data_IF_560615016592
#
_entry.id   IF_560615016592
#
_cell.length_a   1.000
_cell.length_b   1.000
_cell.length_c   1.000
_cell.angle_alpha   90.00
_cell.angle_beta   90.00
_cell.angle_gamma   90.00
#
_symmetry.space_group_name_H-M   'P 1'
#
loop_
_entity.id
_entity.type
_entity.pdbx_description
1 polymer ?
#
# COMPACT_ATOMS: atom_id res chain seq x y z
N UNK A 1 61.90 -11.11 -1.19
CA UNK A 1 60.63 -10.11 -1.21
C UNK A 1 61.14 -8.55 -1.66
N UNK A 2 60.34 -8.92 -3.38
CA UNK A 2 60.91 -7.49 -3.70
C UNK A 2 60.14 -6.02 -3.32
N UNK A 3 60.96 -5.11 -2.92
CA UNK A 3 59.88 -4.25 -2.60
C UNK A 3 58.77 -3.35 -3.04
N UNK A 4 58.47 -3.64 -4.62
CA UNK A 4 57.59 -3.44 -5.17
C UNK A 4 55.86 -4.24 -4.64
N UNK A 5 56.34 -5.29 -3.67
CA UNK A 5 54.85 -5.94 -3.16
C UNK A 5 54.54 -5.20 -1.85
N UNK A 6 55.36 -4.91 -1.53
CA UNK A 6 55.14 -4.24 0.03
C UNK A 6 54.56 -2.69 -0.48
N UNK A 7 55.20 -2.29 -1.46
CA UNK A 7 54.99 -0.45 -2.07
C UNK A 7 53.22 -0.56 -2.18
N UNK A 8 52.90 -1.46 -2.55
CA UNK A 8 51.02 -1.21 -2.99
C UNK A 8 50.35 -1.47 -2.13
N UNK A 9 49.89 -2.09 -1.39
CA UNK A 9 49.16 -2.61 -0.01
C UNK A 9 49.50 -1.13 1.07
N UNK A 10 50.71 -0.69 1.20
CA UNK A 10 51.00 0.56 1.88
C UNK A 10 50.33 2.02 1.32
N UNK A 11 50.60 1.95 -0.24
CA UNK A 11 50.36 2.96 -1.03
C UNK A 11 48.48 3.37 -0.55
N UNK A 12 47.83 2.01 -0.49
CA UNK A 12 46.83 1.98 -0.43
C UNK A 12 45.79 1.76 1.16
N UNK A 13 46.42 1.70 1.92
CA UNK A 13 46.17 1.98 3.57
C UNK A 13 46.34 3.20 3.83
N UNK A 14 47.38 3.97 3.06
CA UNK A 14 47.33 5.80 3.17
C UNK A 14 46.22 6.03 2.25
N UNK A 15 46.06 6.07 1.50
CA UNK A 15 44.69 6.43 0.73
C UNK A 15 43.01 6.33 1.37
N UNK A 16 43.53 5.02 1.94
CA UNK A 16 42.26 4.54 2.95
C UNK A 16 41.77 5.73 3.69
N UNK A 17 43.04 5.66 4.84
CA UNK A 17 42.93 6.22 6.05
C UNK A 17 42.44 7.83 5.45
N UNK A 18 43.62 8.48 4.21
CA UNK A 18 43.21 9.45 4.12
C UNK A 18 41.89 10.18 3.44
N UNK A 19 41.17 8.77 2.89
CA UNK A 19 39.97 9.05 2.66
C UNK A 19 38.97 8.96 3.84
N UNK A 20 39.39 8.28 4.78
CA UNK A 20 38.41 8.11 6.16
C UNK A 20 38.67 9.70 6.75
N UNK A 21 39.46 10.23 6.51
CA UNK A 21 40.13 11.36 7.53
C UNK A 21 39.14 12.35 6.91
N UNK A 22 39.18 12.61 5.64
CA UNK A 22 38.59 13.19 4.48
C UNK A 22 36.98 13.60 5.29
N UNK A 23 36.59 12.18 5.15
CA UNK A 23 34.82 11.95 6.12
C UNK A 23 35.23 12.15 6.74
N UNK A 24 35.70 12.32 8.19
CA UNK A 24 35.46 12.58 9.64
C UNK A 24 36.01 14.42 9.54
N UNK A 25 36.60 14.79 8.85
CA UNK A 25 36.43 15.96 8.43
C UNK A 25 35.23 16.96 8.32
N UNK A 26 34.77 16.15 7.33
CA UNK A 26 33.71 16.78 6.91
C UNK A 26 32.06 16.56 7.32
N UNK A 27 32.49 15.71 8.58
CA UNK A 27 31.02 15.08 9.68
C UNK A 27 30.48 14.38 9.64
N UNK A 28 31.12 12.86 8.69
CA UNK A 28 30.82 12.12 9.08
C UNK A 28 30.66 10.79 10.49
N UNK A 29 31.40 11.73 10.97
CA UNK A 29 31.34 11.47 12.48
C UNK A 29 29.93 12.16 13.22
N UNK A 30 29.19 13.03 12.49
CA UNK A 30 28.37 14.06 13.60
C UNK A 30 27.06 13.63 12.79
N UNK A 31 26.92 12.40 12.30
CA UNK A 31 25.82 11.62 11.99
C UNK A 31 25.33 11.45 13.28
N UNK A 32 24.06 12.28 13.73
CA UNK A 32 22.61 12.26 15.23
C UNK A 32 21.79 11.31 14.38
N UNK A 33 21.12 10.39 14.41
CA UNK A 33 20.06 9.78 14.02
C UNK A 33 19.19 10.69 14.51
N UNK A 34 18.10 11.24 13.67
CA UNK A 34 16.66 12.04 13.51
C UNK A 34 16.23 11.24 14.25
N UNK A 35 15.43 11.57 15.74
CA UNK A 35 14.44 10.83 16.17
C UNK A 35 13.42 10.73 14.64
N UNK A 36 12.92 8.91 15.00
CA UNK A 36 11.92 8.96 14.03
C UNK A 36 10.44 9.39 14.04
N UNK A 37 10.18 10.09 13.50
CA UNK A 37 8.87 10.78 13.25
C UNK A 37 8.18 10.37 14.24
N UNK A 38 7.04 10.90 14.90
CA UNK A 38 5.74 10.66 15.63
C UNK A 38 4.53 9.94 15.04
N UNK A 39 4.66 8.77 14.64
CA UNK A 39 3.23 7.65 14.01
C UNK A 39 2.21 8.00 14.00
N UNK A 40 1.77 8.73 15.62
CA UNK A 40 0.12 9.16 16.10
C UNK A 40 0.40 10.91 15.46
N UNK A 41 1.54 11.56 14.69
CA UNK A 41 1.14 13.31 14.14
C UNK A 41 0.15 13.04 13.52
N UNK A 42 -0.49 13.83 13.04
CA UNK A 42 -1.45 14.12 11.86
C UNK A 42 -0.29 14.29 10.69
N UNK A 43 -0.55 13.61 9.63
CA UNK A 43 -0.09 13.64 8.59
C UNK A 43 -0.87 14.37 7.72
N UNK A 44 -0.19 15.60 6.87
CA UNK A 44 -1.59 16.13 6.02
C UNK A 44 -1.59 15.44 4.68
N UNK A 45 -2.95 15.56 3.88
CA UNK A 45 -3.63 14.62 3.03
C UNK A 45 -3.12 15.10 1.94
N UNK A 46 -2.82 13.91 0.93
CA UNK A 46 -2.27 14.39 -0.23
C UNK A 46 -3.09 15.17 -1.32
N UNK A 47 -2.46 15.93 -2.30
CA UNK A 47 -3.89 15.74 -3.21
C UNK A 47 -4.70 15.11 -4.27
N UNK A 48 -5.55 15.49 -5.03
CA UNK A 48 -6.27 14.16 -5.28
C UNK A 48 -5.59 13.94 -6.69
N UNK A 49 -5.31 12.15 -7.20
CA UNK A 49 -4.54 12.29 -8.04
C UNK A 49 -5.35 11.23 -9.10
N UNK A 50 -5.76 11.68 -10.42
CA UNK A 50 -6.31 10.18 -11.07
C UNK A 50 -5.91 9.01 -11.61
N UNK A 51 -4.67 8.78 -11.27
CA UNK A 51 -3.65 7.98 -11.23
C UNK A 51 -3.52 6.89 -9.89
N UNK A 52 -3.56 5.48 -9.74
CA UNK A 52 -3.62 4.43 -9.40
C UNK A 52 -2.56 4.24 -7.86
N UNK A 53 -1.55 4.66 -9.54
CA UNK A 53 -0.04 4.09 -8.19
C UNK A 53 0.27 5.58 -7.16
N UNK A 54 0.29 7.02 -7.44
CA UNK A 54 -0.17 7.63 -6.01
C UNK A 54 -0.78 7.46 -4.95
N UNK A 55 -2.07 6.85 -5.41
CA UNK A 55 -3.00 6.75 -4.54
C UNK A 55 -2.67 5.36 -3.35
N UNK A 56 -2.48 4.40 -4.36
CA UNK A 56 -1.93 3.06 -3.30
C UNK A 56 -0.78 3.19 -2.72
N UNK A 57 0.26 4.62 -2.79
CA UNK A 57 1.17 4.50 -2.26
C UNK A 57 0.50 5.40 -0.53
N UNK A 58 -0.06 6.34 -1.05
CA UNK A 58 -0.80 7.23 0.05
C UNK A 58 -1.88 6.34 1.03
N UNK A 59 -2.35 5.57 0.16
CA UNK A 59 -2.97 4.65 1.29
C UNK A 59 -2.13 3.87 2.25
N UNK A 60 -1.11 3.47 1.64
CA UNK A 60 0.00 2.27 2.33
C UNK A 60 0.99 3.03 3.46
N UNK A 61 1.22 4.67 2.98
CA UNK A 61 1.93 5.16 4.02
C UNK A 61 1.10 6.33 5.04
N UNK A 62 -0.54 6.16 4.78
CA UNK A 62 -1.02 6.47 6.30
C UNK A 62 -1.46 5.27 6.59
N UNK A 63 -1.77 4.15 5.92
CA UNK A 63 -2.10 2.70 6.52
C UNK A 63 -1.06 1.93 7.70
N UNK A 64 0.55 2.14 7.80
CA UNK A 64 1.27 2.09 8.02
C UNK A 64 1.70 2.90 9.16
N UNK A 65 1.34 4.13 8.92
CA UNK A 65 1.51 5.19 10.22
C UNK A 65 0.48 5.02 11.07
N UNK A 66 -0.77 4.99 10.72
CA UNK A 66 -2.31 4.65 11.55
C UNK A 66 -1.63 2.92 12.40
N UNK A 67 -1.16 2.30 12.01
CA UNK A 67 -0.77 0.89 12.41
C UNK A 67 0.56 1.32 13.54
N UNK A 68 1.32 1.74 13.10
CA UNK A 68 2.21 1.95 13.69
C UNK A 68 1.83 2.87 15.47
N UNK A 69 1.15 3.74 14.76
CA UNK A 69 0.30 4.86 16.19
C UNK A 69 -0.30 3.51 17.16
N UNK A 70 -1.17 2.32 16.23
CA UNK A 70 -1.94 1.66 16.96
C UNK A 70 -1.20 0.68 17.91
N UNK A 71 -0.03 0.70 17.05
CA UNK A 71 0.76 -0.58 18.12
C UNK A 71 2.08 -0.22 18.89
N UNK A 72 2.18 1.50 19.43
CA UNK A 72 3.05 1.81 20.08
C UNK A 72 4.43 1.79 19.50
N UNK A 73 4.43 1.62 18.18
CA UNK A 73 5.74 1.66 17.44
C UNK A 73 6.36 2.56 16.48
N UNK A 74 7.50 2.90 15.92
CA UNK A 74 7.98 3.65 14.77
C UNK A 74 7.55 3.35 13.72
N UNK A 75 7.33 4.34 12.72
CA UNK A 75 6.87 3.88 11.26
C UNK A 75 7.84 2.45 10.38
N UNK A 76 9.07 3.17 10.99
CA UNK A 76 10.46 2.58 10.14
C UNK A 76 10.69 1.60 10.45
N UNK A 77 10.37 1.16 12.40
CA UNK A 77 10.42 -0.11 12.67
C UNK A 77 9.14 -1.26 12.75
N UNK A 78 8.38 -0.33 12.47
CA UNK A 78 6.96 -1.45 11.70
C UNK A 78 7.53 -1.80 10.06
N UNK A 79 7.63 -0.96 9.02
CA UNK A 79 7.96 -1.33 7.78
C UNK A 79 9.10 -2.12 7.59
N UNK A 80 10.43 -2.17 8.45
CA UNK A 80 11.72 -2.58 8.45
C UNK A 80 11.27 -4.53 8.91
N UNK A 81 10.41 -4.71 9.94
CA UNK A 81 9.86 -5.65 10.42
C UNK A 81 8.63 -6.44 9.27
N UNK A 82 8.22 -6.03 8.40
CA UNK A 82 7.28 -6.56 7.55
C UNK A 82 7.58 -7.71 6.76
N UNK A 83 8.98 -7.32 5.62
CA UNK A 83 8.98 -8.59 5.17
C UNK A 83 9.55 -9.81 5.66
N UNK A 84 10.42 -9.79 6.66
CA UNK A 84 10.69 -10.71 7.09
C UNK A 84 9.95 -11.52 8.25
N UNK A 85 9.32 -12.73 8.12
CA UNK A 85 8.70 -13.87 9.02
C UNK A 85 9.30 -13.68 10.61
N UNK A 86 10.79 -13.46 10.55
CA UNK A 86 11.65 -13.59 11.86
C UNK A 86 11.07 -12.35 12.47
N UNK A 87 10.96 -11.16 11.96
CA UNK A 87 11.21 -9.52 12.65
C UNK A 87 9.66 -9.75 12.69
N UNK A 88 8.60 -9.68 12.04
CA UNK A 88 7.48 -9.99 12.25
C UNK A 88 6.96 -10.41 13.47
N UNK A 89 7.49 -11.90 13.90
CA UNK A 89 7.19 -12.63 15.47
C UNK A 89 7.88 -11.81 16.33
N UNK A 90 9.35 -11.12 15.94
CA UNK A 90 10.12 -10.18 17.36
C UNK A 90 8.83 -9.22 17.44
N UNK A 91 8.51 -8.18 16.59
CA UNK A 91 7.16 -7.42 16.31
C UNK A 91 6.06 -7.51 17.18
N UNK A 92 5.91 -8.73 17.14
CA UNK A 92 4.40 -9.54 17.82
C UNK A 92 4.75 -9.39 19.24
N UNK A 93 5.85 -10.15 19.25
CA UNK A 93 6.43 -10.27 21.08
C UNK A 93 6.52 -9.21 21.39
N UNK A 94 7.06 -7.63 20.95
CA UNK A 94 7.16 -6.67 21.75
C UNK A 94 6.05 -5.84 22.06
N UNK A 95 5.28 -6.34 21.06
CA UNK A 95 3.93 -5.41 21.13
C UNK A 95 2.80 -6.23 21.93
N UNK A 96 3.01 -7.45 22.65
CA UNK A 96 2.23 -8.38 23.12
C UNK A 96 0.78 -8.56 22.22
N UNK A 97 1.40 -8.94 21.22
CA UNK A 97 0.26 -9.68 19.88
C UNK A 97 1.09 -10.72 19.14
N UNK A 98 -0.09 -11.32 18.51
CA UNK A 98 0.27 -12.60 17.88
C UNK A 98 0.56 -11.61 16.32
N UNK A 99 0.75 -13.09 15.35
CA UNK A 99 1.31 -11.87 13.77
C UNK A 99 0.41 -12.08 13.60
N UNK A 100 -1.14 -12.65 13.83
CA UNK A 100 -2.23 -12.81 13.55
C UNK A 100 -3.13 -11.03 13.50
N UNK A 101 -2.97 -11.01 15.16
CA UNK A 101 -2.78 -9.39 15.48
C UNK A 101 -2.12 -8.61 14.72
N UNK A 102 -0.98 -8.47 14.56
CA UNK A 102 -0.31 -7.76 13.58
C UNK A 102 -1.00 -7.24 12.19
N UNK A 103 -1.03 -8.71 11.45
CA UNK A 103 -1.84 -8.43 9.92
C UNK A 103 -3.31 -7.89 10.52
N UNK A 104 -3.55 -8.52 11.33
CA UNK A 104 -5.40 -7.71 11.42
C UNK A 104 -5.15 -6.13 11.80
N UNK A 105 -4.23 -5.81 12.60
CA UNK A 105 -3.96 -4.39 12.73
C UNK A 105 -3.13 -3.50 12.02
N UNK A 106 -2.37 -4.05 10.60
CA UNK A 106 -2.18 -3.55 9.52
C UNK A 106 -3.61 -3.15 8.30
N UNK A 107 -3.94 -3.89 8.59
CA UNK A 107 -5.24 -4.24 7.48
C UNK A 107 -6.71 -2.88 8.52
N UNK A 108 -6.40 -2.87 9.51
CA UNK A 108 -7.28 -1.96 10.42
C UNK A 108 -6.87 -0.47 10.27
N UNK A 109 -5.20 -0.45 10.15
CA UNK A 109 -4.42 0.98 9.74
C UNK A 109 -4.71 1.12 8.21
N UNK A 110 -5.09 0.25 6.97
CA UNK A 110 -5.29 0.60 5.55
C UNK A 110 -6.54 1.08 5.56
N UNK A 111 -7.88 0.44 6.13
CA UNK A 111 -9.10 0.48 6.52
C UNK A 111 -9.36 1.63 6.65
N UNK A 112 -8.82 2.28 7.93
CA UNK A 112 -8.86 3.80 8.40
C UNK A 112 -8.38 4.67 7.23
N UNK A 113 -7.09 4.31 6.90
CA UNK A 113 -6.11 5.41 5.47
C UNK A 113 -7.33 5.73 4.12
N UNK A 114 -7.82 4.51 3.95
CA UNK A 114 -8.99 4.62 2.75
C UNK A 114 -10.11 5.64 3.61
N UNK A 115 -10.84 5.31 4.69
CA UNK A 115 -11.84 6.14 5.30
C UNK A 115 -11.33 7.20 5.95
N UNK A 116 -9.95 7.52 5.85
CA UNK A 116 -9.65 9.43 5.84
C UNK A 116 -10.10 9.48 4.57
N UNK A 117 -9.23 9.32 3.89
CA UNK A 117 -8.91 9.73 1.88
C UNK A 117 -10.72 10.17 2.01
N UNK A 118 -11.76 8.53 2.03
CA UNK A 118 -13.05 8.96 1.51
C UNK A 118 -13.88 10.11 2.17
N UNK A 119 -13.80 10.91 3.18
CA UNK A 119 -14.12 11.22 4.28
C UNK A 119 -13.67 13.09 3.50
N UNK A 120 -12.42 13.04 3.42
CA UNK A 120 -12.07 13.62 2.71
C UNK A 120 -12.19 14.89 1.70
N UNK A 121 -12.89 13.73 0.86
CA UNK A 121 -13.06 13.64 -0.80
C UNK A 121 -11.93 13.72 -1.55
N UNK A 122 -10.96 12.87 -1.27
CA UNK A 122 -9.71 12.74 -1.91
C UNK A 122 -9.48 11.30 -2.76
N UNK A 123 -10.35 10.32 -2.64
CA UNK A 123 -9.88 9.37 -3.42
C UNK A 123 -10.87 10.03 -4.92
N UNK A 124 -10.28 9.40 -5.90
CA UNK A 124 -10.35 9.53 -7.06
C UNK A 124 -11.83 9.11 -7.17
N UNK A 125 -12.63 9.46 -8.46
CA UNK A 125 -13.83 8.88 -8.67
C UNK A 125 -13.12 7.17 -9.73
N UNK A 126 -14.02 6.93 -9.53
CA UNK A 126 -14.31 5.04 -10.00
C UNK A 126 -13.74 4.88 -11.73
N UNK A 127 -14.56 6.10 -12.34
CA UNK A 127 -14.44 6.24 -13.81
C UNK A 127 -13.10 6.76 -13.99
N UNK A 128 -12.36 7.41 -13.48
CA UNK A 128 -10.87 8.05 -13.86
C UNK A 128 -10.04 6.70 -13.69
N UNK A 129 -10.16 6.35 -12.92
CA UNK A 129 -9.20 4.77 -12.55
C UNK A 129 -9.46 4.13 -13.39
N UNK A 130 -10.61 3.71 -14.07
CA UNK A 130 -11.16 2.88 -15.39
C UNK A 130 -10.37 3.40 -16.51
N UNK A 131 -10.35 4.26 -16.75
CA UNK A 131 -9.48 4.96 -18.07
C UNK A 131 -8.22 4.91 -17.88
N UNK A 132 -7.52 5.05 -16.63
CA UNK A 132 -6.32 5.13 -16.87
C UNK A 132 -5.89 3.44 -16.76
N UNK A 133 -6.49 2.61 -16.57
CA UNK A 133 -5.93 1.03 -16.63
C UNK A 133 -7.05 0.40 -17.89
N UNK A 134 -7.77 0.95 -18.37
CA UNK A 134 -8.61 0.47 -19.80
C UNK A 134 -7.14 0.09 -20.82
N UNK A 135 -6.58 0.78 -21.01
CA UNK A 135 -5.33 0.34 -21.69
C UNK A 135 -4.15 -0.45 -21.21
N UNK A 136 -4.40 -0.96 -20.26
CA UNK A 136 -3.45 -2.17 -19.61
C UNK A 136 -4.31 -3.21 -19.46
N UNK A 137 -5.90 -3.22 -19.17
CA UNK A 137 -6.39 -4.59 -19.34
C UNK A 137 -6.65 -5.57 -20.62
N UNK A 138 -5.94 -5.21 -21.61
CA UNK A 138 -5.83 -5.45 -22.46
C UNK A 138 -7.41 -6.55 -23.00
N UNK A 139 -8.36 -5.67 -22.89
CA UNK A 139 -9.78 -5.78 -23.65
C UNK A 139 -9.77 -6.23 -24.65
N UNK A 140 -10.13 -7.53 -25.31
CA UNK A 140 -10.91 -7.40 -26.73
C UNK A 140 -11.39 -5.91 -27.23
N UNK A 141 -11.12 -5.08 -27.96
CA UNK A 141 -11.89 -4.45 -28.63
C UNK A 141 -13.39 -3.77 -28.66
N UNK A 142 -14.18 -4.52 -28.53
CA UNK A 142 -15.45 -5.02 -28.29
C UNK A 142 -15.87 -5.04 -26.67
N UNK A 143 -15.18 -5.27 -25.70
CA UNK A 143 -15.57 -4.81 -24.61
C UNK A 143 -14.81 -3.45 -24.00
N UNK A 144 -13.53 -2.68 -24.95
CA UNK A 144 -13.51 -1.41 -24.15
C UNK A 144 -14.62 -0.64 -24.79
N UNK A 145 -15.04 -0.53 -25.85
CA UNK A 145 -15.67 -0.15 -26.50
C UNK A 145 -17.37 -0.11 -25.55
N UNK A 146 -17.89 -1.08 -25.35
CA UNK A 146 -18.80 -1.12 -24.21
C UNK A 146 -18.55 -0.35 -22.88
N UNK A 147 -17.39 -0.64 -22.13
CA UNK A 147 -17.20 0.04 -21.05
C UNK A 147 -16.94 1.36 -21.52
N UNK A 148 -16.67 1.99 -22.16
CA UNK A 148 -16.63 3.06 -22.78
C UNK A 148 -18.06 4.11 -22.98
N UNK A 149 -19.03 3.49 -23.22
CA UNK A 149 -20.46 3.81 -23.58
C UNK A 149 -21.11 4.10 -22.25
N UNK A 150 -20.77 3.45 -20.87
CA UNK A 150 -21.71 3.69 -19.67
C UNK A 150 -21.22 5.16 -19.42
N UNK A 151 -21.68 5.83 -18.96
CA UNK A 151 -21.48 7.13 -18.53
C UNK A 151 -20.76 7.27 -17.10
N UNK A 152 -19.72 8.33 -16.76
CA UNK A 152 -19.34 8.20 -15.75
C UNK A 152 -19.94 8.26 -14.73
N UNK A 153 -21.14 8.83 -14.25
CA UNK A 153 -22.25 9.49 -13.47
C UNK A 153 -22.91 7.93 -13.00
N UNK A 154 -22.67 6.98 -13.71
CA UNK A 154 -23.61 5.43 -13.49
C UNK A 154 -22.50 4.97 -13.15
N UNK A 155 -21.05 4.48 -13.54
CA UNK A 155 -19.63 4.23 -12.90
C UNK A 155 -19.78 4.46 -11.03
N UNK A 156 -19.33 5.71 -11.09
CA UNK A 156 -19.24 6.84 -9.99
C UNK A 156 -20.39 6.69 -8.83
N UNK A 157 -21.62 6.94 -9.56
CA UNK A 157 -22.75 5.90 -8.57
C UNK A 157 -22.87 4.43 -7.88
N UNK A 158 -22.45 3.90 -9.33
CA UNK A 158 -22.44 2.01 -8.56
C UNK A 158 -21.07 1.52 -8.24
N UNK A 159 -19.82 2.69 -8.26
CA UNK A 159 -18.81 2.07 -7.97
C UNK A 159 -17.93 3.03 -6.94
N UNK A 160 -18.14 3.53 -5.97
CA UNK A 160 -17.91 4.38 -5.20
C UNK A 160 -16.57 4.31 -4.64
N UNK A 161 -15.37 4.63 -5.15
CA UNK A 161 -14.07 3.90 -4.68
C UNK A 161 -13.60 3.69 -3.31
N UNK A 162 -13.84 4.68 -2.58
CA UNK A 162 -14.23 4.34 -0.97
C UNK A 162 -14.68 3.06 -0.80
N UNK A 163 -16.18 2.87 -1.23
CA UNK A 163 -16.53 1.42 -0.93
C UNK A 163 -15.55 -0.03 -1.57
N UNK A 164 -15.35 0.24 -2.53
CA UNK A 164 -14.78 -0.77 -3.21
C UNK A 164 -13.66 -1.44 -2.74
N UNK A 165 -12.54 0.03 -2.56
CA UNK A 165 -12.11 -0.32 -1.52
C UNK A 165 -11.38 -0.66 -0.24
N UNK A 166 -12.39 -0.72 0.20
CA UNK A 166 -12.77 -0.71 1.80
C UNK A 166 -13.31 -2.31 1.80
N UNK A 167 -14.01 -2.58 0.80
CA UNK A 167 -14.31 -4.12 0.47
C UNK A 167 -13.22 -4.92 0.12
N UNK A 168 -12.63 -4.61 -0.75
CA UNK A 168 -10.80 -5.18 -1.21
C UNK A 168 -10.08 -6.05 -0.06
N UNK A 169 -10.29 -4.68 0.81
CA UNK A 169 -9.62 -4.71 1.90
C UNK A 169 -9.89 -5.66 3.28
N UNK A 170 -11.34 -5.42 3.16
CA UNK A 170 -12.33 -6.69 3.46
C UNK A 170 -12.14 -7.56 3.20
N UNK A 171 -12.01 -8.51 1.60
CA UNK A 171 -11.48 -9.93 1.68
C UNK A 171 -10.19 -10.06 1.59
N UNK A 172 -9.38 -9.54 1.41
CA UNK A 172 -7.63 -9.26 1.54
C UNK A 172 -7.13 -9.93 2.82
N UNK A 173 -6.61 -11.41 2.65
CA UNK A 173 -5.91 -11.99 3.72
C UNK A 173 -4.62 -11.46 3.38
N UNK A 174 -4.52 -10.39 4.81
CA UNK A 174 -3.30 -9.81 4.76
C UNK A 174 -2.12 -10.72 5.50
N UNK A 175 -2.68 -11.82 6.28
CA UNK A 175 -1.52 -12.91 6.89
C UNK A 175 -0.89 -13.81 5.44
N UNK A 176 -1.68 -13.91 4.38
CA UNK A 176 -1.36 -14.50 3.42
C UNK A 176 -0.32 -13.20 2.58
N UNK A 177 -0.35 -12.31 2.71
CA UNK A 177 0.31 -11.52 1.35
C UNK A 177 1.08 -10.94 1.88
N UNK A 178 1.41 -11.07 3.71
CA UNK A 178 3.06 -10.85 4.26
C UNK A 178 3.78 -11.88 4.17
N UNK A 179 3.32 -13.35 4.01
CA UNK A 179 4.46 -14.27 3.59
C UNK A 179 4.67 -14.32 2.48
N UNK A 180 3.87 -13.82 1.58
CA UNK A 180 3.99 -13.65 0.23
C UNK A 180 4.95 -12.28 -0.59
N UNK A 181 5.48 -11.29 0.70
CA UNK A 181 5.98 -10.19 0.30
C UNK A 181 7.46 -10.54 -0.58
N UNK A 182 7.92 -11.63 -0.88
CA UNK A 182 9.27 -11.86 -1.40
C UNK A 182 8.91 -12.19 -2.85
N UNK A 183 7.30 -12.55 -3.15
CA UNK A 183 6.84 -12.93 -4.55
C UNK A 183 6.09 -12.04 -5.35
N UNK A 184 6.85 -11.26 -5.95
CA UNK A 184 5.87 -9.80 -6.26
C UNK A 184 4.55 -10.33 -7.18
N UNK A 185 4.98 -11.55 -8.25
CA UNK A 185 4.05 -11.92 -8.56
C UNK A 185 3.26 -12.56 -8.16
N UNK A 186 3.03 -13.23 -6.60
CA UNK A 186 2.28 -14.00 -6.24
C UNK A 186 1.38 -12.52 -5.59
N UNK A 187 1.62 -11.59 -5.08
CA UNK A 187 1.17 -10.45 -4.41
C UNK A 187 0.36 -9.70 -5.21
N UNK A 188 0.37 -10.03 -6.41
CA UNK A 188 0.02 -8.87 -7.53
C UNK A 188 -1.43 -9.23 -7.86
N UNK A 189 -1.18 -10.62 -8.25
CA UNK A 189 -2.25 -11.71 -8.57
C UNK A 189 -3.55 -11.78 -7.39
N UNK A 190 -2.90 -12.04 -5.81
CA UNK A 190 -3.69 -11.91 -4.83
C UNK A 190 -4.59 -10.72 -4.74
N UNK A 191 -3.72 -9.50 -4.97
CA UNK A 191 -4.77 -8.05 -4.79
C UNK A 191 -5.76 -7.80 -6.14
N UNK A 192 -4.84 -8.40 -7.64
CA UNK A 192 -5.78 -8.10 -7.94
C UNK A 192 -7.38 -9.09 -8.21
N UNK A 193 -7.48 -10.33 -7.69
CA UNK A 193 -8.38 -11.20 -7.32
C UNK A 193 -9.22 -10.26 -6.57
N UNK A 194 -8.83 -10.06 -5.22
CA UNK A 194 -9.30 -8.93 -4.11
C UNK A 194 -10.36 -7.89 -4.72
N UNK A 195 -9.44 -7.03 -5.45
CA UNK A 195 -10.08 -6.24 -6.31
C UNK A 195 -11.38 -6.48 -7.26
N UNK A 196 -11.32 -7.68 -7.82
CA UNK A 196 -12.56 -8.20 -8.38
C UNK A 196 -13.30 -8.30 -7.94
N UNK A 197 -13.34 -9.08 -7.04
CA UNK A 197 -14.31 -9.64 -6.22
C UNK A 197 -14.88 -8.86 -5.22
N UNK A 198 -14.10 -7.56 -5.07
CA UNK A 198 -14.65 -6.50 -4.24
C UNK A 198 -15.90 -5.43 -5.40
N UNK A 199 -15.35 -5.32 -6.41
CA UNK A 199 -15.97 -4.83 -7.36
C UNK A 199 -16.93 -5.30 -7.91
N UNK A 200 -17.03 -6.50 -8.07
CA UNK A 200 -18.29 -7.35 -8.23
C UNK A 200 -19.07 -7.07 -7.28
N UNK A 201 -18.72 -7.54 -5.96
CA UNK A 201 -19.80 -7.52 -4.65
C UNK A 201 -20.58 -5.90 -4.49
N UNK A 202 -19.75 -4.91 -4.96
CA UNK A 202 -20.13 -3.85 -4.63
C UNK A 202 -20.94 -3.27 -5.52
N UNK A 203 -21.46 -3.83 -7.17
CA UNK A 203 -21.80 -3.91 -8.44
C UNK A 203 -23.17 -4.49 -8.24
N UNK A 204 -22.59 -5.77 -7.53
CA UNK A 204 -24.27 -6.32 -7.54
C UNK A 204 -25.22 -5.62 -5.85
N UNK A 205 -24.91 -5.29 -5.00
CA UNK A 205 -25.16 -4.92 -3.90
C UNK A 205 -26.23 -3.73 -4.30
N UNK A 206 -25.47 -2.66 -5.26
CA UNK A 206 -26.04 -1.76 -5.91
C UNK A 206 -27.07 -1.65 -6.71
N UNK A 207 -26.65 -2.78 -7.69
CA UNK A 207 -27.81 -3.18 -8.75
C UNK A 207 -29.23 -3.40 -8.43
N UNK A 208 -28.99 -4.54 -7.25
CA UNK A 208 -29.91 -5.03 -6.42
C UNK A 208 -30.90 -4.01 -5.51
N UNK A 209 -29.98 -2.70 -5.48
CA UNK A 209 -30.98 -1.82 -4.85
C UNK A 209 -31.77 -0.79 -5.72
N UNK A 210 -30.94 -0.19 -7.24
CA UNK A 210 -31.75 0.47 -8.03
C UNK A 210 -32.90 -0.43 -8.97
N UNK A 211 -32.91 -1.56 -8.47
CA UNK A 211 -33.56 -1.89 -9.51
C UNK A 211 -35.21 -1.51 -9.00
N UNK A 212 -36.12 -1.16 -9.55
CA UNK A 212 -37.28 -0.72 -9.54
C UNK A 212 -38.33 -2.91 -8.62
N UNK A 213 -39.22 -1.71 -7.83
CA UNK A 213 -39.57 -2.73 -6.87
C UNK A 213 -40.39 -3.78 -7.94
N UNK A 214 -41.12 -3.60 -8.92
CA UNK A 214 -41.96 -4.27 -9.68
C UNK A 214 -41.14 -5.66 -10.17
N UNK A 215 -39.60 -4.90 -10.53
CA UNK A 215 -38.56 -6.52 -11.12
C UNK A 215 -37.98 -7.28 -9.64
N UNK A 216 -38.01 -6.41 -8.88
CA UNK A 216 -37.85 -7.72 -7.69
C UNK A 216 -38.56 -8.36 -7.33
N UNK A 217 -40.14 -8.16 -7.37
CA UNK A 217 -40.83 -9.19 -7.57
C UNK A 217 -41.18 -10.17 -8.12
N UNK A 218 -40.35 -10.22 -9.46
CA UNK A 218 -40.61 -10.84 -10.42
C UNK A 218 -39.58 -12.29 -10.46
N UNK A 219 -38.48 -11.35 -9.87
CA UNK A 219 -37.05 -12.25 -9.91
C UNK A 219 -36.52 -12.95 -8.29
N UNK A 220 -37.41 -12.99 -7.21
CA UNK A 220 -38.22 -13.70 -6.19
C UNK A 220 -36.52 -12.88 -5.15
N UNK A 221 -35.88 -11.80 -5.67
CA UNK A 221 -35.02 -11.35 -4.57
C UNK A 221 -36.05 -10.12 -4.17
#
# INVERSE_FOLDING_TARGET
>A
MTPRTLLLPLVALIVAAALLAVQLAAGGADFVPTRAADPCAARPLPPVTDDIEPLAQDVVLLGVQRTACALGVTRERLVLALPSARDRAELARATGRTEAGLATALRSGLDQAVGRLDRAGRLPRASALLDSYAGELGLPGLAEAAVKRIPDGVVDGLLPTGAVLRRALAQLDVTALLRDLEDPDALEARLTEAIKAAALAEAKERLIEKIPGPIRGFLGL
#
